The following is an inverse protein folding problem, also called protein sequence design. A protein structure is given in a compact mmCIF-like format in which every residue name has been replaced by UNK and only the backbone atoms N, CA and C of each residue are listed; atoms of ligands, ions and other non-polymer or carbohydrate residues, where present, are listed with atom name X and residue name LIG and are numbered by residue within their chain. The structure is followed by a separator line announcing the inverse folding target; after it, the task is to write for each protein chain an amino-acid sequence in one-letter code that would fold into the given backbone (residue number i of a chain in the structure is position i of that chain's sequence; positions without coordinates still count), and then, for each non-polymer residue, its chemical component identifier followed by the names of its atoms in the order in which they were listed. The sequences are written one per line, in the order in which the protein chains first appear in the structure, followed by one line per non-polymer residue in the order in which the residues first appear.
data_IF_127466227651
#
_entry.id   IF_127466227651
#
_cell.length_a   1.000
_cell.length_b   1.000
_cell.length_c   1.000
_cell.angle_alpha   90.00
_cell.angle_beta   90.00
_cell.angle_gamma   90.00
#
_symmetry.space_group_name_H-M   'P 1'
#
loop_
_entity.id
_entity.type
_entity.pdbx_description
1 polymer ?
#
# COMPACT_ATOMS: atom_id res chain seq x y z
N UNK A 1 -21.28 -5.70 -7.77
CA UNK A 1 -21.66 -4.52 -8.94
C UNK A 1 -21.13 -3.21 -8.42
N UNK A 2 -20.00 -2.31 -8.58
CA UNK A 2 -19.78 -1.02 -8.53
C UNK A 2 -19.92 -0.09 -9.44
N UNK A 3 -20.65 0.97 -10.05
CA UNK A 3 -21.17 1.02 -11.03
C UNK A 3 -19.34 2.47 -11.10
N UNK A 4 -19.05 2.82 -12.02
CA UNK A 4 -17.77 3.50 -12.25
C UNK A 4 -18.41 4.59 -12.91
N UNK A 5 -18.50 5.97 -12.19
CA UNK A 5 -19.17 6.69 -13.14
C UNK A 5 -17.50 7.26 -13.53
N UNK A 6 -17.88 7.84 -15.24
CA UNK A 6 -17.43 8.23 -15.57
C UNK A 6 -17.47 9.76 -16.41
N UNK A 7 -17.04 10.72 -16.08
CA UNK A 7 -17.31 12.01 -16.29
C UNK A 7 -16.46 12.25 -17.21
N UNK A 8 -17.32 12.21 -18.37
CA UNK A 8 -16.71 12.92 -20.06
C UNK A 8 -16.91 14.43 -19.98
N UNK A 9 -15.87 14.91 -19.74
CA UNK A 9 -15.63 16.51 -19.97
C UNK A 9 -15.89 16.66 -21.52
N UNK A 10 -16.87 17.53 -22.22
CA UNK A 10 -17.40 17.52 -23.24
C UNK A 10 -16.87 19.05 -24.07
N UNK A 11 -15.91 19.46 -24.31
CA UNK A 11 -15.45 20.50 -24.92
C UNK A 11 -16.28 20.86 -26.28
N UNK A 12 -16.94 22.03 -26.01
CA UNK A 12 -17.66 22.49 -27.43
C UNK A 12 -16.82 23.23 -27.81
N UNK A 13 -16.31 22.67 -28.84
CA UNK A 13 -15.60 23.90 -29.93
C UNK A 13 -16.82 24.76 -30.59
N UNK A 14 -16.95 25.86 -30.89
CA UNK A 14 -17.46 26.68 -31.79
C UNK A 14 -16.91 27.02 -32.95
N UNK A 15 -17.80 26.98 -33.65
CA UNK A 15 -17.10 27.31 -35.23
C UNK A 15 -17.82 28.68 -35.33
N UNK A 16 -16.01 29.71 -35.50
CA UNK A 16 -16.48 31.08 -36.01
C UNK A 16 -17.10 30.81 -37.59
N UNK A 17 -17.92 32.03 -37.82
CA UNK A 17 -18.75 32.05 -38.91
C UNK A 17 -17.69 33.47 -39.53
N UNK A 18 -17.41 32.96 -40.59
CA UNK A 18 -16.30 33.90 -41.25
C UNK A 18 -17.72 34.63 -42.30
N UNK A 19 -17.13 36.00 -42.30
CA UNK A 19 -17.87 37.52 -42.65
C UNK A 19 -18.07 36.91 -44.41
N UNK A 20 -18.83 37.36 -45.22
CA UNK A 20 -19.28 37.27 -46.60
C UNK A 20 -18.29 38.54 -46.66
N UNK A 21 -17.01 39.22 -47.58
CA UNK A 21 -17.36 40.21 -48.34
C UNK A 21 -17.92 41.04 -49.71
N UNK A 22 -19.00 41.71 -49.86
CA UNK A 22 -19.09 42.17 -51.10
C UNK A 22 -18.38 42.97 -51.41
N UNK A 23 -18.10 43.28 -52.87
CA UNK A 23 -17.23 44.23 -53.21
C UNK A 23 -18.17 44.74 -54.16
N UNK A 24 -18.14 46.31 -53.72
CA UNK A 24 -18.73 47.70 -54.46
C UNK A 24 -17.57 48.16 -55.46
N UNK A 25 -17.93 48.27 -56.19
CA UNK A 25 -16.64 48.73 -57.58
C UNK A 25 -16.56 50.39 -57.42
N UNK A 26 -15.18 50.54 -56.85
CA UNK A 26 -14.65 52.10 -56.66
C UNK A 26 -13.49 52.28 -57.57
N UNK A 27 -13.86 53.78 -57.81
CA UNK A 27 -13.16 54.15 -59.43
C UNK A 27 -11.82 54.55 -58.83
N UNK A 28 -10.58 54.86 -59.74
CA UNK A 28 -9.59 54.55 -59.46
C UNK A 28 -8.76 56.10 -59.56
N UNK A 29 -8.76 56.91 -58.45
CA UNK A 29 -7.89 58.14 -58.50
C UNK A 29 -7.16 58.56 -56.87
N UNK A 30 -6.54 58.49 -56.74
CA UNK A 30 -5.73 59.15 -55.72
C UNK A 30 -5.27 57.87 -54.35
N UNK A 31 -4.16 58.38 -54.17
CA UNK A 31 -3.01 57.46 -52.83
C UNK A 31 -3.50 57.57 -51.61
N UNK A 32 -4.60 57.53 -51.06
CA UNK A 32 -4.65 58.09 -49.55
C UNK A 32 -3.61 56.85 -48.84
N UNK A 33 -2.47 57.72 -48.58
CA UNK A 33 -1.47 56.86 -47.53
C UNK A 33 -2.47 56.60 -45.91
N UNK A 34 -3.11 55.82 -45.82
CA UNK A 34 -4.12 55.34 -44.48
C UNK A 34 -3.03 54.79 -43.61
N UNK A 35 -2.27 55.58 -42.63
CA UNK A 35 -1.48 55.19 -41.45
C UNK A 35 -2.22 54.27 -40.95
N UNK A 36 -2.36 52.88 -41.03
CA UNK A 36 -2.87 51.86 -40.00
C UNK A 36 -2.00 51.81 -38.82
N UNK A 37 -2.44 52.27 -37.13
CA UNK A 37 -2.33 52.31 -36.31
C UNK A 37 -2.07 50.54 -35.79
N UNK A 38 -0.92 50.52 -35.82
CA UNK A 38 -0.37 49.07 -35.46
C UNK A 38 -1.36 48.59 -33.90
N UNK A 39 -2.36 47.90 -34.01
CA UNK A 39 -2.54 47.49 -32.32
C UNK A 39 -1.55 46.75 -31.71
N UNK A 40 -1.58 47.34 -30.96
CA UNK A 40 -0.34 46.41 -29.47
C UNK A 40 -0.92 45.25 -29.37
N UNK A 41 -0.27 44.17 -29.36
CA UNK A 41 -0.21 42.51 -29.03
C UNK A 41 -0.86 42.89 -27.74
N UNK A 42 -2.55 42.42 -27.54
CA UNK A 42 -2.92 42.06 -25.94
C UNK A 42 -1.30 41.02 -25.35
N UNK A 43 -1.48 41.27 -24.13
CA UNK A 43 -0.42 40.53 -23.35
C UNK A 43 -0.93 39.26 -23.33
N UNK A 44 -0.27 38.25 -23.74
CA UNK A 44 -0.83 36.87 -23.42
C UNK A 44 -0.81 37.12 -21.98
N UNK A 45 -1.91 36.10 -20.97
CA UNK A 45 -1.76 35.90 -19.87
C UNK A 45 -1.89 34.59 -20.15
N UNK A 46 -0.24 34.16 -19.66
CA UNK A 46 0.13 33.11 -18.82
C UNK A 46 -0.42 32.58 -17.72
N UNK A 47 -1.25 31.90 -18.06
CA UNK A 47 -1.85 31.24 -16.96
C UNK A 47 -1.40 29.98 -16.68
N UNK A 48 0.09 30.29 -15.20
CA UNK A 48 0.77 28.98 -14.87
C UNK A 48 -0.53 28.13 -14.14
N UNK A 49 -0.59 27.37 -14.79
CA UNK A 49 -1.37 26.41 -13.64
C UNK A 49 -0.77 25.50 -13.03
N UNK A 50 -0.40 26.02 -11.98
CA UNK A 50 0.65 25.23 -10.95
C UNK A 50 -0.54 23.87 -10.64
N UNK A 51 0.26 22.76 -10.91
CA UNK A 51 -0.33 22.01 -10.74
C UNK A 51 0.10 21.72 -9.36
N UNK A 52 -0.48 21.98 -8.01
CA UNK A 52 0.12 21.55 -6.92
C UNK A 52 -0.01 19.87 -6.95
N UNK A 53 0.91 19.45 -7.01
CA UNK A 53 1.30 17.84 -6.63
C UNK A 53 1.15 17.69 -5.06
N UNK A 54 0.38 17.01 -4.15
CA UNK A 54 0.18 16.72 -2.85
C UNK A 54 1.22 16.72 -2.62
N UNK A 55 1.80 16.99 -1.59
CA UNK A 55 2.86 16.70 -0.98
C UNK A 55 3.07 15.42 -0.34
N UNK A 56 4.23 14.55 -1.01
CA UNK A 56 3.87 13.06 -0.62
C UNK A 56 4.35 12.99 0.73
N UNK A 57 3.68 12.72 1.78
CA UNK A 57 4.15 12.94 3.07
C UNK A 57 4.92 11.87 3.09
N UNK A 58 6.29 12.46 3.49
CA UNK A 58 7.59 11.79 3.79
C UNK A 58 6.74 10.25 4.59
N UNK A 59 6.85 9.00 4.51
CA UNK A 59 6.70 7.68 5.57
C UNK A 59 7.39 7.58 6.84
N UNK A 60 6.69 7.77 7.43
CA UNK A 60 7.47 7.66 9.16
C UNK A 60 7.46 6.17 9.24
N UNK A 61 8.63 5.33 9.59
CA UNK A 61 9.14 4.37 10.16
C UNK A 61 9.62 4.14 11.69
N UNK A 62 9.51 2.72 11.63
CA UNK A 62 9.62 2.63 13.41
C UNK A 62 10.94 2.59 13.97
N UNK A 63 11.13 2.83 14.90
CA UNK A 63 12.81 3.12 15.13
C UNK A 63 12.50 1.32 16.37
N UNK A 64 13.01 0.58 15.32
CA UNK A 64 13.23 -0.96 15.78
C UNK A 64 14.22 -1.21 14.55
N UNK A 65 15.22 -2.21 15.24
CA UNK A 65 16.38 -3.10 14.71
C UNK A 65 16.00 -3.95 12.83
N UNK A 66 14.91 -3.16 12.59
CA UNK A 66 14.65 -3.64 10.73
C UNK A 66 14.34 -2.52 10.08
N UNK A 67 15.22 -2.99 8.77
CA UNK A 67 15.65 -2.38 7.36
C UNK A 67 14.15 -1.17 7.40
N UNK A 68 13.89 -0.24 6.86
CA UNK A 68 12.94 0.32 6.39
C UNK A 68 12.31 -0.15 4.70
N UNK A 69 13.45 -0.45 4.21
CA UNK A 69 13.07 -1.73 3.07
C UNK A 69 12.09 -2.88 3.88
N UNK A 70 12.41 -3.51 4.79
CA UNK A 70 11.56 -4.95 5.37
C UNK A 70 10.55 -4.10 6.36
N UNK A 71 10.55 -2.61 6.58
CA UNK A 71 9.12 -2.12 7.28
C UNK A 71 8.34 -2.28 6.20
N UNK A 72 8.55 -1.52 4.95
CA UNK A 72 8.07 -1.47 3.37
C UNK A 72 7.26 -3.14 3.34
N UNK A 73 7.89 -3.97 3.37
CA UNK A 73 7.25 -5.54 3.09
C UNK A 73 6.50 -5.80 3.80
N UNK A 74 6.61 -5.32 5.30
CA UNK A 74 5.87 -5.87 6.53
C UNK A 74 4.53 -5.26 6.48
N UNK A 75 4.62 -3.60 6.03
CA UNK A 75 3.22 -2.74 5.86
C UNK A 75 2.52 -3.29 4.35
N UNK A 76 2.99 -3.92 3.73
CA UNK A 76 2.16 -4.30 2.10
C UNK A 76 1.72 -5.24 2.70
N UNK A 77 2.70 -6.57 3.48
CA UNK A 77 1.89 -7.23 3.87
C UNK A 77 0.87 -7.54 5.30
N UNK A 78 0.91 -6.80 5.38
CA UNK A 78 -0.30 -6.28 6.51
C UNK A 78 -1.51 -5.99 5.88
N UNK A 79 -1.23 -5.28 5.04
CA UNK A 79 -2.57 -4.73 3.73
C UNK A 79 -2.99 -5.68 3.44
N UNK A 80 -2.07 -6.45 2.35
CA UNK A 80 -2.69 -8.04 1.16
C UNK A 80 -3.60 -9.14 2.49
N UNK A 81 -2.59 -9.35 3.76
CA UNK A 81 -3.54 -10.21 4.68
C UNK A 81 -4.28 -9.83 5.46
N UNK A 82 -4.62 -8.37 5.18
CA UNK A 82 -5.72 -7.44 6.35
C UNK A 82 -4.92 -7.44 8.13
N UNK A 83 -4.00 -7.68 7.95
CA UNK A 83 -3.62 -7.69 9.73
C UNK A 83 -3.07 -6.79 10.56
N UNK A 84 -3.56 -6.49 11.35
CA UNK A 84 -2.91 -4.94 12.25
C UNK A 84 -1.66 -4.85 12.30
N UNK A 85 -1.04 -3.87 11.37
CA UNK A 85 0.29 -3.83 11.50
C UNK A 85 1.20 -4.05 13.21
N UNK A 86 0.39 -3.47 14.29
CA UNK A 86 1.42 -3.64 15.84
C UNK A 86 0.98 -4.94 16.22
N UNK A 87 0.00 -5.75 15.74
CA UNK A 87 -0.17 -7.42 15.20
C UNK A 87 1.12 -8.09 14.83
N UNK A 88 1.42 -7.83 13.56
CA UNK A 88 2.65 -8.37 12.58
C UNK A 88 3.84 -8.12 13.18
N UNK A 89 4.17 -6.73 13.87
CA UNK A 89 5.45 -6.44 14.36
C UNK A 89 5.73 -6.90 15.69
N UNK A 90 4.36 -7.31 16.27
CA UNK A 90 4.52 -7.99 17.94
C UNK A 90 4.97 -9.43 17.65
N UNK A 91 4.57 -9.52 16.50
CA UNK A 91 4.81 -11.03 16.26
C UNK A 91 6.10 -11.25 16.02
N UNK A 92 6.95 -10.62 14.75
CA UNK A 92 8.49 -10.36 15.03
C UNK A 92 9.17 -10.10 15.81
N UNK A 93 8.71 -9.40 16.38
CA UNK A 93 9.41 -9.13 17.76
C UNK A 93 10.06 -10.22 18.88
N UNK A 94 8.49 -10.81 19.54
CA UNK A 94 8.62 -12.25 20.17
C UNK A 94 9.28 -13.26 19.56
N UNK A 95 9.01 -13.52 17.83
CA UNK A 95 9.51 -14.36 17.18
C UNK A 95 11.03 -14.43 17.03
N UNK A 96 11.44 -13.67 16.93
CA UNK A 96 12.97 -13.34 16.49
C UNK A 96 13.98 -12.24 17.12
N UNK A 97 13.11 -11.18 17.33
CA UNK A 97 13.48 -9.82 17.96
C UNK A 97 14.26 -8.88 17.13
N UNK A 98 13.04 -9.15 15.99
CA UNK A 98 13.61 -8.36 14.53
C UNK A 98 15.15 -8.83 13.67
N UNK A 99 15.24 -10.49 14.15
CA UNK A 99 16.68 -10.99 13.39
C UNK A 99 16.18 -11.46 12.52
N UNK A 100 16.56 -10.99 11.00
CA UNK A 100 16.33 -11.70 9.83
C UNK A 100 17.33 -13.27 9.49
N UNK A 101 18.45 -13.04 10.21
CA UNK A 101 18.87 -14.95 9.85
C UNK A 101 18.53 -15.43 11.47
N UNK A 102 17.50 -14.92 12.38
CA UNK A 102 17.22 -15.98 13.30
C UNK A 102 16.71 -17.52 13.08
N UNK A 103 17.31 -19.12 13.91
CA UNK A 103 16.75 -20.19 13.58
C UNK A 103 16.83 -20.63 14.25
N UNK A 104 15.61 -21.16 14.93
CA UNK A 104 15.83 -22.32 15.87
C UNK A 104 14.59 -23.61 15.56
N UNK A 105 15.69 -24.81 15.38
CA UNK A 105 15.38 -25.93 14.98
C UNK A 105 15.38 -26.31 13.32
N UNK A 106 14.33 -25.97 13.17
CA UNK A 106 13.73 -26.17 11.94
C UNK A 106 12.43 -24.94 11.60
N UNK A 107 12.49 -24.05 12.49
CA UNK A 107 12.15 -22.71 12.48
C UNK A 107 12.92 -21.74 11.98
N UNK A 108 12.50 -20.63 10.83
CA UNK A 108 13.53 -19.67 10.41
C UNK A 108 12.84 -18.42 10.21
N UNK A 109 13.93 -17.56 10.18
CA UNK A 109 13.52 -16.37 9.81
C UNK A 109 13.08 -14.95 10.98
N UNK A 110 12.43 -13.91 10.54
CA UNK A 110 11.86 -12.91 11.29
C UNK A 110 10.09 -13.19 11.92
N UNK A 111 9.98 -14.46 11.35
CA UNK A 111 8.97 -14.83 11.90
C UNK A 111 8.37 -16.24 12.28
N UNK A 112 9.51 -16.83 12.14
CA UNK A 112 10.11 -18.42 13.01
C UNK A 112 9.36 -19.09 11.87
N UNK A 113 9.19 -19.49 10.75
CA UNK A 113 8.23 -19.89 10.46
C UNK A 113 8.77 -21.53 10.01
N UNK A 114 8.37 -22.85 10.04
CA UNK A 114 8.48 -24.15 10.29
C UNK A 114 8.65 -24.49 8.99
N UNK A 115 9.72 -25.30 8.44
CA UNK A 115 10.16 -26.02 7.34
C UNK A 115 8.70 -26.77 7.30
N UNK A 116 7.85 -27.36 7.66
CA UNK A 116 7.01 -28.12 7.79
C UNK A 116 6.05 -27.68 6.81
N UNK A 117 5.67 -26.01 7.08
CA UNK A 117 4.74 -25.00 6.08
C UNK A 117 5.41 -25.01 4.62
N UNK A 118 6.51 -25.40 4.36
CA UNK A 118 7.04 -25.10 2.87
C UNK A 118 6.10 -26.06 1.59
N UNK A 119 5.91 -26.41 1.53
CA UNK A 119 4.62 -27.04 0.54
C UNK A 119 3.99 -26.33 0.46
N UNK A 120 2.72 -26.27 1.88
CA UNK A 120 1.75 -25.23 1.75
C UNK A 120 2.15 -23.85 1.21
N UNK A 121 2.93 -23.34 1.63
CA UNK A 121 3.24 -22.20 1.09
C UNK A 121 4.06 -21.86 -0.35
N UNK A 122 4.81 -22.99 -0.77
CA UNK A 122 5.09 -22.82 -2.16
C UNK A 122 4.01 -22.96 -3.06
N UNK A 123 2.85 -23.67 -3.24
CA UNK A 123 1.77 -23.73 -3.24
C UNK A 123 0.73 -22.89 -3.83
N UNK A 124 0.45 -22.27 -2.58
CA UNK A 124 -0.62 -21.03 -2.46
C UNK A 124 0.16 -19.36 -2.70
N UNK A 125 1.35 -19.36 -2.12
CA UNK A 125 2.03 -17.87 -1.94
C UNK A 125 3.58 -18.04 -2.88
N UNK A 126 3.88 -19.47 -3.41
CA UNK A 126 5.38 -19.46 -4.02
C UNK A 126 6.70 -19.11 -3.56
N UNK A 127 6.62 -19.53 -1.79
CA UNK A 127 7.72 -19.50 -1.34
C UNK A 127 8.86 -20.65 -1.58
N UNK A 128 10.00 -19.93 -1.88
CA UNK A 128 10.72 -20.99 -2.16
C UNK A 128 11.73 -21.05 -0.91
N UNK A 129 12.02 -20.21 -0.01
CA UNK A 129 13.14 -19.80 0.55
C UNK A 129 12.60 -19.49 2.02
N UNK A 130 12.91 -19.93 3.02
CA UNK A 130 12.43 -19.40 4.74
C UNK A 130 13.02 -18.49 5.09
N UNK A 131 14.48 -18.18 4.37
CA UNK A 131 16.05 -17.88 5.27
C UNK A 131 15.65 -16.69 3.94
N UNK A 132 15.28 -16.22 3.33
CA UNK A 132 15.01 -14.81 2.51
C UNK A 132 14.09 -13.84 3.53
N UNK A 133 14.03 -12.55 3.77
CA UNK A 133 13.45 -12.33 4.55
C UNK A 133 12.39 -11.50 4.53
N UNK A 134 12.01 -11.42 2.55
CA UNK A 134 11.19 -11.00 2.33
C UNK A 134 9.89 -12.12 2.80
N UNK A 135 10.38 -13.16 1.88
CA UNK A 135 9.66 -14.46 1.48
C UNK A 135 9.13 -14.90 2.78
N UNK A 136 9.96 -14.76 3.87
CA UNK A 136 9.72 -15.11 5.60
C UNK A 136 8.47 -14.33 6.01
N UNK A 137 8.59 -13.26 5.66
CA UNK A 137 7.77 -11.93 6.40
C UNK A 137 6.15 -12.23 5.84
N UNK A 138 6.02 -12.08 4.03
CA UNK A 138 5.33 -13.02 3.60
C UNK A 138 4.53 -14.24 3.88
N UNK A 139 5.30 -15.26 4.07
CA UNK A 139 4.76 -16.49 4.45
C UNK A 139 4.06 -16.58 5.95
N UNK A 140 5.21 -15.92 7.08
CA UNK A 140 4.17 -15.49 8.51
C UNK A 140 2.64 -14.59 8.50
N UNK A 141 2.98 -13.76 7.35
CA UNK A 141 1.71 -13.01 7.50
C UNK A 141 0.80 -14.00 6.53
N UNK A 142 0.62 -14.51 5.54
CA UNK A 142 0.23 -15.40 5.07
C UNK A 142 -0.73 -16.34 6.12
N UNK A 143 -0.06 -16.66 6.97
CA UNK A 143 -0.22 -17.73 7.76
C UNK A 143 -1.04 -17.51 9.37
N UNK A 144 -0.60 -16.08 9.70
CA UNK A 144 -1.30 -15.39 10.95
C UNK A 144 -2.85 -14.97 10.11
N UNK A 145 -2.73 -13.99 8.75
CA UNK A 145 -3.82 -13.49 8.48
C UNK A 145 -5.07 -14.62 8.12
N UNK A 146 -4.85 -15.60 7.70
CA UNK A 146 -5.55 -16.92 7.17
C UNK A 146 -6.20 -17.49 9.11
N UNK A 147 -5.52 -17.09 10.24
CA UNK A 147 -5.89 -17.39 11.70
C UNK A 147 -6.90 -16.30 12.01
N UNK A 148 -6.30 -15.00 12.07
CA UNK A 148 -6.91 -13.75 11.97
C UNK A 148 -8.82 -13.60 11.42
N UNK A 149 -8.54 -14.24 10.27
CA UNK A 149 -9.79 -14.33 9.52
C UNK A 149 -10.85 -15.42 10.38
N UNK A 150 -10.68 -16.31 11.36
CA UNK A 150 -11.20 -17.76 11.76
C UNK A 150 -11.68 -17.06 12.98
N UNK A 151 -10.38 -16.82 13.98
CA UNK A 151 -10.64 -16.38 15.13
C UNK A 151 -10.38 -15.19 15.78
N UNK A 152 -10.60 -14.99 17.13
CA UNK A 152 -10.21 -13.94 17.90
C UNK A 152 -8.65 -14.01 17.62
N UNK A 153 -7.88 -12.58 18.58
CA UNK A 153 -6.74 -12.48 18.23
C UNK A 153 -5.81 -13.31 18.98
N UNK A 154 -6.29 -13.57 20.22
CA UNK A 154 -5.47 -14.30 20.93
C UNK A 154 -5.66 -16.08 20.90
N UNK A 155 -6.73 -16.34 20.18
CA UNK A 155 -6.51 -17.60 19.81
C UNK A 155 -5.89 -18.29 18.26
N UNK A 156 -6.05 -17.08 17.89
CA UNK A 156 -5.19 -16.95 16.28
C UNK A 156 -3.43 -16.99 16.43
N UNK A 157 -3.17 -16.07 17.31
CA UNK A 157 -1.75 -16.44 18.18
C UNK A 157 -1.69 -17.73 18.51
N UNK A 158 -2.29 -18.39 19.36
CA UNK A 158 -2.30 -19.79 19.36
C UNK A 158 -2.02 -20.26 18.29
N UNK A 159 -3.05 -20.49 17.68
CA UNK A 159 -2.89 -21.26 16.18
C UNK A 159 -1.62 -21.51 15.50
N UNK A 160 -1.18 -19.71 15.29
CA UNK A 160 0.14 -19.39 14.91
C UNK A 160 1.17 -20.20 15.84
N UNK A 161 1.83 -19.66 17.22
CA UNK A 161 2.62 -20.90 17.96
C UNK A 161 2.86 -22.52 17.61
N UNK A 162 0.98 -22.74 18.13
CA UNK A 162 1.64 -24.32 18.40
C UNK A 162 0.75 -24.98 17.20
N UNK A 163 0.41 -24.55 16.14
CA UNK A 163 -0.34 -25.18 14.64
C UNK A 163 -2.17 -24.97 15.22
N UNK A 164 -2.92 -25.09 14.26
CA UNK A 164 -4.23 -24.81 14.64
C UNK A 164 -4.52 -25.87 15.47
N UNK A 165 -4.32 -27.06 15.30
CA UNK A 165 -4.23 -28.75 16.02
C UNK A 165 -3.86 -28.11 17.22
N UNK A 166 -2.77 -27.85 17.67
CA UNK A 166 -2.71 -27.47 19.32
C UNK A 166 -3.52 -26.70 19.94
N UNK A 167 -3.46 -26.15 18.87
CA UNK A 167 -4.24 -24.55 19.80
C UNK A 167 -5.85 -25.33 19.90
N UNK A 168 -6.64 -26.15 18.90
CA UNK A 168 -8.09 -26.21 19.29
C UNK A 168 -7.91 -27.46 20.70
N UNK A 169 -7.01 -28.13 20.29
CA UNK A 169 -6.83 -28.72 21.55
C UNK A 169 -6.91 -28.21 23.60
N UNK A 170 -6.28 -27.19 23.23
CA UNK A 170 -6.31 -26.32 24.68
C UNK A 170 -7.73 -25.77 24.19
N UNK A 171 -8.23 -24.94 23.69
CA UNK A 171 -9.06 -24.40 23.55
C UNK A 171 -10.74 -25.19 23.83
N UNK A 172 -10.70 -26.83 23.95
CA UNK A 172 -11.78 -27.76 24.27
C UNK A 172 -11.57 -28.03 25.99
N UNK A 173 -10.41 -27.55 26.20
CA UNK A 173 -10.28 -27.29 27.87
C UNK A 173 -9.87 -26.10 28.76
N UNK A 174 -11.04 -25.46 27.57
CA UNK A 174 -11.57 -23.58 27.96
C UNK A 174 -10.25 -22.99 28.31
N UNK A 175 -8.95 -23.12 27.85
CA UNK A 175 -7.23 -22.48 27.43
C UNK A 175 -7.23 -21.80 26.09
N UNK A 176 -7.77 -20.42 26.39
CA UNK A 176 -7.57 -19.08 25.00
C UNK A 176 -6.44 -18.02 25.15
N UNK A 177 -5.90 -18.64 26.33
CA UNK A 177 -4.42 -17.67 26.79
C UNK A 177 -3.36 -18.60 26.60
N UNK A 178 -1.85 -18.09 26.36
CA UNK A 178 -0.64 -19.00 26.95
C UNK A 178 0.35 -18.14 26.77
N UNK A 179 1.23 -18.09 27.50
CA UNK A 179 2.63 -17.49 27.82
C UNK A 179 3.39 -17.10 26.48
N UNK A 180 2.87 -17.75 25.58
CA UNK A 180 3.24 -17.08 24.06
C UNK A 180 2.09 -15.52 23.73
N UNK A 181 0.74 -15.95 23.84
CA UNK A 181 -0.07 -14.88 23.39
C UNK A 181 0.20 -13.86 24.36
N UNK A 182 0.67 -13.97 25.89
CA UNK A 182 0.19 -12.90 26.29
C UNK A 182 1.97 -11.94 26.30
N UNK A 183 2.85 -12.69 26.50
CA UNK A 183 4.23 -11.95 25.59
C UNK A 183 4.09 -10.61 24.19
N UNK A 184 2.80 -11.44 22.91
CA UNK A 184 2.64 -10.49 21.98
C UNK A 184 1.81 -9.89 22.17
N UNK A 185 0.87 -9.99 23.18
CA UNK A 185 -0.06 -8.93 23.65
C UNK A 185 0.21 -7.53 24.36
N UNK A 186 1.44 -8.00 24.96
CA UNK A 186 2.67 -7.13 26.02
C UNK A 186 3.34 -6.64 24.99
N UNK A 187 3.75 -6.54 23.97
CA UNK A 187 4.27 -6.09 23.17
C UNK A 187 2.91 -5.09 22.33
N UNK A 188 2.13 -5.31 22.02
CA UNK A 188 1.19 -4.59 20.91
C UNK A 188 0.74 -3.35 21.88
N UNK A 189 0.98 -3.77 23.50
CA UNK A 189 0.41 -2.55 24.30
C UNK A 189 1.14 -1.70 24.52
N UNK A 190 2.79 -2.36 24.33
CA UNK A 190 4.06 -1.46 24.98
C UNK A 190 4.70 -0.60 23.31
N UNK A 191 4.09 -1.19 22.34
CA UNK A 191 4.22 -0.30 21.13
C UNK A 191 2.67 0.60 20.80
N UNK A 192 2.19 1.21 21.45
CA UNK A 192 1.06 1.79 20.80
C UNK A 192 1.92 2.91 21.80
N UNK A 193 2.21 4.08 20.96
CA UNK A 193 2.92 5.12 21.11
C UNK A 193 1.71 6.22 20.55
#
# INVERSE_FOLDING_TARGET
MKRMLIVLCFCMLTSGCAPQTVIEDADPTEPEIMLTLAEEPEPIAYQVCIQITPAVQAKTYRDIPLSHELQDIADKACEDYKIPQDVLYAVMEVESGYKVDAQNGSCYGLMQIHTINMEYLSSNIGTTDLTDPEQNIQAGAFILGGYLEKYSLPDSLMAYNLGEGGAKRLWKQGVHETGYTRKVLESIEGNKI
#
